data_IF_192457397076
#
_entry.id   IF_192457397076
#
_cell.length_a   1.000
_cell.length_b   1.000
_cell.length_c   1.000
_cell.angle_alpha   90.00
_cell.angle_beta   90.00
_cell.angle_gamma   90.00
#
_symmetry.space_group_name_H-M   'P 1'
#
loop_
_entity.id
_entity.type
_entity.pdbx_description
1 polymer ?
#
# COMPACT_ATOMS: atom_id res chain seq x y z
N UNK A 1 -11.47 -1.48 12.42
CA UNK A 1 -10.97 -3.15 11.39
C UNK A 1 -9.51 -2.66 11.22
N UNK A 2 -8.81 -3.74 11.49
CA UNK A 2 -7.23 -3.74 10.75
C UNK A 2 -6.85 -4.15 9.61
N UNK A 3 -5.76 -3.63 8.96
CA UNK A 3 -5.46 -3.30 7.94
C UNK A 3 -5.21 -5.25 7.32
N UNK A 4 -5.07 -6.11 8.44
CA UNK A 4 -4.84 -7.45 7.81
C UNK A 4 -6.43 -8.00 7.50
N UNK A 5 -7.65 -7.22 8.31
CA UNK A 5 -8.83 -7.88 7.45
C UNK A 5 -8.84 -7.67 5.91
N UNK A 6 -8.34 -6.76 5.51
CA UNK A 6 -8.19 -6.62 3.51
C UNK A 6 -7.72 -7.88 3.18
N UNK A 7 -7.01 -8.53 3.71
CA UNK A 7 -5.80 -9.36 3.33
C UNK A 7 -6.37 -10.42 2.35
N UNK A 8 -7.57 -11.19 2.92
CA UNK A 8 -8.67 -11.51 2.12
C UNK A 8 -8.91 -11.47 0.91
N UNK A 9 -9.22 -10.40 0.55
CA UNK A 9 -9.83 -9.74 -0.67
C UNK A 9 -8.07 -9.93 -2.06
N UNK A 10 -7.72 -10.76 -1.68
CA UNK A 10 -6.45 -10.88 -2.75
C UNK A 10 -6.63 -12.52 -3.16
N UNK A 11 -7.63 -13.23 -2.79
CA UNK A 11 -8.01 -14.62 -3.18
C UNK A 11 -8.75 -15.02 -4.45
N UNK A 12 -9.40 -13.96 -4.67
CA UNK A 12 -10.09 -14.06 -5.89
C UNK A 12 -10.13 -13.17 -7.15
N UNK A 13 -10.41 -13.65 -8.19
CA UNK A 13 -10.51 -12.54 -9.34
C UNK A 13 -12.27 -12.35 -9.63
N UNK A 14 -12.88 -12.77 -8.76
CA UNK A 14 -14.60 -12.64 -9.54
C UNK A 14 -14.88 -11.36 -9.34
N UNK A 15 -15.74 -11.05 -10.75
CA UNK A 15 -16.50 -9.83 -10.68
C UNK A 15 -17.02 -9.35 -9.15
N UNK A 16 -17.77 -9.96 -8.32
CA UNK A 16 -18.18 -9.88 -7.24
C UNK A 16 -17.16 -9.42 -6.10
N UNK A 17 -15.92 -9.95 -6.30
CA UNK A 17 -14.87 -9.62 -5.43
C UNK A 17 -14.28 -8.06 -6.11
N UNK A 18 -13.87 -7.89 -7.05
CA UNK A 18 -13.32 -6.34 -7.71
C UNK A 18 -14.03 -5.50 -7.40
N UNK A 19 -15.47 -5.85 -7.55
CA UNK A 19 -16.31 -4.36 -6.69
C UNK A 19 -16.23 -4.82 -5.37
N UNK A 20 -16.84 -5.90 -4.52
CA UNK A 20 -15.97 -5.25 -3.06
C UNK A 20 -14.57 -5.13 -2.51
N UNK A 21 -13.61 -4.92 -3.98
CA UNK A 21 -11.95 -4.28 -3.30
C UNK A 21 -11.99 -2.65 -3.69
N UNK A 22 -13.09 -2.47 -4.51
CA UNK A 22 -13.35 -1.26 -4.98
C UNK A 22 -14.19 -0.47 -3.99
N UNK A 23 -14.71 -1.18 -3.26
CA UNK A 23 -15.64 -0.41 -2.14
C UNK A 23 -15.27 -0.36 -0.80
N UNK A 24 -14.12 -1.32 -0.74
CA UNK A 24 -13.21 -1.61 0.37
C UNK A 24 -12.09 -0.29 0.24
N UNK A 25 -11.95 -0.10 -0.59
CA UNK A 25 -11.41 1.33 -1.24
C UNK A 25 -11.54 2.46 -0.82
N UNK A 26 -12.72 2.57 -1.08
CA UNK A 26 -13.46 4.09 -0.80
C UNK A 26 -13.80 4.29 0.89
N UNK A 27 -14.24 3.06 1.55
CA UNK A 27 -13.97 2.95 3.18
C UNK A 27 -12.61 3.56 3.57
N UNK A 28 -11.63 2.98 3.13
CA UNK A 28 -10.50 3.51 3.65
C UNK A 28 -9.83 4.19 3.58
N UNK A 29 -10.09 5.10 2.56
CA UNK A 29 -9.64 6.28 2.46
C UNK A 29 -10.52 7.13 3.46
N UNK A 30 -11.40 7.10 3.82
CA UNK A 30 -12.04 7.59 4.66
C UNK A 30 -11.44 7.02 6.73
N UNK A 31 -10.90 6.13 6.33
CA UNK A 31 -10.48 5.40 7.10
C UNK A 31 -9.53 5.06 8.07
N UNK A 32 -8.19 5.88 7.53
CA UNK A 32 -6.93 5.68 7.87
C UNK A 32 -6.69 5.67 8.93
N UNK A 33 -5.64 4.86 9.16
CA UNK A 33 -4.75 4.50 10.36
C UNK A 33 -3.93 5.91 10.60
N UNK A 34 -3.61 6.12 11.80
CA UNK A 34 -2.85 7.23 12.32
C UNK A 34 -1.33 7.03 11.65
N UNK A 35 -1.31 5.80 11.19
CA UNK A 35 0.23 5.57 11.16
C UNK A 35 0.23 5.72 9.13
N UNK A 36 -0.51 5.35 8.55
CA UNK A 36 -1.00 6.01 7.62
C UNK A 36 -1.32 7.46 6.98
N UNK A 37 -2.20 8.19 8.13
CA UNK A 37 -2.43 9.57 7.73
C UNK A 37 -1.28 10.56 7.79
N UNK A 38 -0.26 9.98 8.64
CA UNK A 38 0.97 10.64 9.33
C UNK A 38 2.01 10.16 7.63
N UNK A 39 2.00 9.07 7.08
CA UNK A 39 2.60 9.57 5.93
C UNK A 39 2.24 9.51 4.66
N UNK A 40 1.08 10.18 4.84
CA UNK A 40 0.34 10.36 3.83
C UNK A 40 0.09 12.24 3.73
N UNK A 41 0.47 12.34 4.88
CA UNK A 41 1.13 13.65 5.07
C UNK A 41 2.04 14.46 4.75
N UNK A 42 3.25 13.33 4.42
CA UNK A 42 4.60 13.12 3.63
C UNK A 42 4.54 13.31 1.92
N UNK A 43 3.80 12.26 1.81
CA UNK A 43 3.43 12.00 0.38
C UNK A 43 2.28 12.68 -1.01
N UNK A 44 1.62 13.07 0.11
CA UNK A 44 0.92 13.90 -1.09
C UNK A 44 0.77 15.31 -1.35
N UNK A 45 0.41 16.30 -2.12
CA UNK A 45 0.53 17.58 -2.84
C UNK A 45 2.11 17.49 -3.59
N UNK A 46 2.39 16.06 -4.19
CA UNK A 46 3.35 15.89 -4.59
C UNK A 46 4.91 16.65 -3.77
N UNK A 47 4.65 16.36 -2.67
CA UNK A 47 5.83 16.80 -1.93
C UNK A 47 7.86 16.05 -2.30
N UNK A 48 7.40 14.65 -2.62
CA UNK A 48 8.34 14.24 -3.23
C UNK A 48 8.60 13.98 -4.46
N UNK A 49 8.24 15.17 -5.20
CA UNK A 49 7.87 15.30 -6.45
C UNK A 49 6.90 14.76 -8.24
N UNK A 50 6.35 13.68 -7.39
CA UNK A 50 5.51 12.91 -8.14
C UNK A 50 4.23 12.74 -7.55
N UNK A 51 2.95 12.51 -8.12
CA UNK A 51 1.98 12.42 -7.20
C UNK A 51 1.76 11.13 -6.74
N UNK A 52 1.33 10.92 -5.18
CA UNK A 52 0.87 9.57 -4.77
C UNK A 52 -0.41 9.50 -4.47
N UNK A 53 -1.22 8.46 -4.87
CA UNK A 53 -2.65 8.47 -4.43
C UNK A 53 -2.53 7.23 -3.48
N UNK A 54 -3.87 6.99 -2.71
CA UNK A 54 -4.13 6.76 -1.39
C UNK A 54 -4.79 5.31 -1.53
N UNK A 55 -5.01 4.08 -1.39
CA UNK A 55 -6.42 3.01 -1.59
C UNK A 55 -6.54 3.03 -3.14
N UNK A 56 -5.81 2.47 -4.02
CA UNK A 56 -5.90 2.28 -5.10
C UNK A 56 -6.06 0.61 -5.37
N UNK A 57 -7.24 0.44 -5.81
CA UNK A 57 -7.49 -1.07 -6.76
C UNK A 57 -6.23 -1.06 -7.71
N UNK A 58 -5.58 -2.38 -7.57
CA UNK A 58 -4.67 -2.68 -8.77
C UNK A 58 -4.96 -4.28 -9.26
N UNK A 59 -5.10 -4.11 -10.12
CA UNK A 59 -4.96 -5.62 -11.62
C UNK A 59 -6.97 -6.19 -10.52
N UNK A 60 -7.48 -5.30 -10.44
CA UNK A 60 -8.79 -6.21 -10.09
C UNK A 60 -8.63 -7.26 -8.50
N UNK A 61 -7.56 -7.05 -7.96
CA UNK A 61 -7.23 -8.08 -6.53
C UNK A 61 -6.80 -7.60 -5.87
N UNK A 62 -5.97 -6.35 -6.03
CA UNK A 62 -4.92 -6.01 -4.30
C UNK A 62 -5.53 -4.20 -4.52
N UNK A 63 -5.23 -3.56 -3.13
CA UNK A 63 -5.51 -2.44 -2.43
C UNK A 63 -4.12 -1.97 -2.46
N UNK A 64 -3.85 -1.06 -2.73
CA UNK A 64 -2.01 -0.56 -2.52
C UNK A 64 -2.65 0.72 -1.75
N UNK A 65 -2.10 0.66 -0.58
CA UNK A 65 -2.01 1.95 0.56
C UNK A 65 -1.66 3.05 -0.43
N UNK A 66 -0.32 3.08 -0.97
CA UNK A 66 -0.04 4.32 -1.65
C UNK A 66 0.26 3.80 -2.91
N UNK A 67 -0.11 4.60 -3.89
CA UNK A 67 0.69 4.48 -5.44
C UNK A 67 1.40 5.52 -6.01
N UNK A 68 2.70 5.48 -6.60
CA UNK A 68 2.73 6.77 -7.38
C UNK A 68 3.03 5.84 -8.67
N UNK A 69 1.84 6.44 -9.13
CA UNK A 69 1.45 5.84 -10.72
C UNK A 69 2.43 6.21 -11.94
N UNK A 70 3.04 7.25 -11.75
CA UNK A 70 4.19 7.51 -12.49
C UNK A 70 5.49 6.50 -12.67
N UNK A 71 5.90 6.28 -11.28
CA UNK A 71 7.18 5.22 -11.29
C UNK A 71 6.70 4.12 -10.86
N UNK A 72 5.73 3.66 -10.77
CA UNK A 72 4.95 2.24 -10.67
C UNK A 72 5.44 1.67 -9.07
N UNK A 73 5.42 2.53 -8.19
CA UNK A 73 5.97 2.59 -6.48
C UNK A 73 4.65 2.28 -6.25
N UNK A 74 4.12 1.16 -5.25
CA UNK A 74 3.59 0.55 -4.15
C UNK A 74 4.02 1.16 -3.11
N UNK A 75 3.44 1.80 -1.65
CA UNK A 75 3.99 1.99 -0.72
C UNK A 75 2.86 1.03 0.21
N UNK A 76 3.30 -0.23 0.95
CA UNK A 76 2.49 -0.34 2.33
C UNK A 76 2.81 -0.50 3.61
N UNK A 77 1.74 0.37 4.10
CA UNK A 77 1.87 0.17 5.78
C UNK A 77 1.49 -0.90 6.28
N UNK A 78 1.80 -1.69 7.18
CA UNK A 78 1.59 -3.11 7.65
C UNK A 78 1.66 -2.79 9.39
N UNK A 79 0.83 -3.94 10.07
CA UNK A 79 0.22 -4.09 11.42
C UNK A 79 1.27 -4.97 11.92
N UNK A 80 1.26 -5.81 12.82
CA UNK A 80 1.85 -6.52 13.83
C UNK A 80 2.25 -7.84 12.70
N UNK A 81 3.60 -8.72 12.67
CA UNK A 81 4.24 -9.24 12.16
C UNK A 81 3.28 -10.49 12.31
N UNK A 82 3.20 -11.29 11.20
CA UNK A 82 2.81 -12.48 10.86
C UNK A 82 3.37 -13.58 10.05
N UNK A 83 3.63 -14.93 9.82
CA UNK A 83 4.20 -15.86 9.28
C UNK A 83 3.11 -15.99 8.15
N UNK A 84 2.12 -16.09 8.24
CA UNK A 84 0.92 -16.47 7.28
C UNK A 84 1.16 -15.03 6.18
N UNK A 85 1.28 -14.29 6.62
CA UNK A 85 1.04 -12.54 6.17
C UNK A 85 2.17 -12.42 5.03
N UNK A 86 3.28 -12.79 5.72
CA UNK A 86 4.78 -12.90 4.85
C UNK A 86 4.13 -13.60 3.79
N UNK A 87 3.84 -14.65 3.73
CA UNK A 87 3.63 -15.86 2.81
C UNK A 87 2.62 -14.93 1.69
N UNK A 88 1.57 -14.67 2.20
CA UNK A 88 0.98 -13.73 1.44
C UNK A 88 1.08 -12.57 0.34
N UNK A 89 1.84 -11.90 1.39
CA UNK A 89 2.81 -10.36 0.88
C UNK A 89 3.74 -11.00 -0.13
N UNK A 90 4.30 -11.86 -0.12
CA UNK A 90 5.39 -12.43 -0.89
C UNK A 90 4.96 -12.75 -2.49
N UNK A 91 3.45 -13.78 -2.46
CA UNK A 91 3.05 -14.08 -3.42
C UNK A 91 2.16 -12.91 -4.15
N UNK A 92 1.96 -11.83 -3.79
CA UNK A 92 1.15 -10.49 -4.34
C UNK A 92 2.63 -9.92 -4.65
N UNK A 93 3.30 -9.10 -3.94
CA UNK A 93 4.47 -8.96 -4.72
C UNK A 93 4.73 -9.51 -5.92
N UNK A 94 5.18 -11.09 -6.08
CA UNK A 94 5.33 -11.68 -7.17
C UNK A 94 4.61 -11.15 -8.73
N UNK A 95 3.09 -11.66 -8.31
CA UNK A 95 2.23 -10.78 -9.19
C UNK A 95 2.52 -9.01 -9.06
N UNK A 96 2.65 -8.41 -8.54
CA UNK A 96 2.85 -6.85 -9.06
C UNK A 96 4.02 -6.60 -9.56
N UNK A 97 4.96 -7.68 -9.07
CA UNK A 97 6.11 -7.29 -10.08
C UNK A 97 6.26 -7.80 -11.50
N UNK A 98 5.84 -8.59 -11.91
CA UNK A 98 5.30 -8.89 -12.83
C UNK A 98 4.48 -7.81 -14.00
N UNK A 99 3.85 -7.49 -12.81
CA UNK A 99 2.88 -6.30 -14.02
C UNK A 99 3.47 -5.06 -13.61
N UNK A 100 5.16 -5.29 -13.08
CA UNK A 100 5.65 -3.66 -13.37
C UNK A 100 6.00 -3.10 -12.46
N UNK A 101 5.50 -3.24 -10.96
CA UNK A 101 5.26 -2.49 -9.88
C UNK A 101 6.64 -2.96 -9.29
N UNK A 102 6.97 -2.02 -8.25
CA UNK A 102 7.66 -2.30 -7.14
C UNK A 102 7.43 -2.25 -5.96
N UNK A 103 7.48 -2.60 -4.82
CA UNK A 103 6.13 -3.09 -3.46
C UNK A 103 7.30 -2.27 -2.54
N UNK A 104 7.53 -1.14 -1.53
CA UNK A 104 8.02 -1.21 -0.27
C UNK A 104 7.05 -1.56 0.54
N UNK A 105 7.37 -2.41 2.05
CA UNK A 105 6.74 -2.42 3.20
C UNK A 105 7.32 -1.52 4.60
N UNK A 106 6.34 -1.11 5.06
CA UNK A 106 6.97 -0.16 6.54
C UNK A 106 6.13 -0.98 6.91
N UNK A 107 6.42 -1.21 8.56
CA UNK A 107 5.43 -1.52 9.52
C UNK A 107 5.26 -0.08 10.19
N UNK A 108 4.02 -0.01 10.64
CA UNK A 108 3.45 1.11 11.10
C UNK A 108 4.04 1.41 12.65
N UNK A 109 4.90 0.99 13.11
CA UNK A 109 5.51 1.48 14.44
C UNK A 109 6.54 2.15 13.53
N UNK A 110 7.45 1.29 12.71
CA UNK A 110 8.36 2.49 12.18
C UNK A 110 7.91 3.49 11.75
N UNK A 111 6.99 3.84 10.80
CA UNK A 111 6.09 4.84 10.39
C UNK A 111 6.11 6.41 11.25
N UNK A 112 5.34 5.67 12.30
CA UNK A 112 5.48 6.58 13.76
C UNK A 112 6.40 6.90 14.30
N UNK A 113 7.64 6.01 14.14
CA UNK A 113 8.47 6.21 15.07
C UNK A 113 9.57 6.99 14.05
N UNK A 114 10.08 6.68 13.23
CA UNK A 114 11.05 7.12 12.32
C UNK A 114 10.71 7.38 10.60
N UNK A 115 9.65 8.59 11.22
CA UNK A 115 8.97 8.67 9.69
C UNK A 115 10.20 9.62 8.61
N UNK A 116 10.99 10.22 9.28
CA UNK A 116 11.87 10.57 8.29
C UNK A 116 12.89 9.62 7.53
N UNK A 117 13.05 8.33 8.30
CA UNK A 117 13.76 7.55 7.73
C UNK A 117 12.85 6.54 6.73
N UNK A 118 11.58 6.44 6.73
CA UNK A 118 10.80 5.93 6.03
C UNK A 118 10.39 6.94 4.82
N UNK A 119 10.31 8.09 5.10
CA UNK A 119 10.24 8.97 3.99
C UNK A 119 11.56 9.03 2.87
N UNK A 120 12.80 8.72 3.12
CA UNK A 120 13.78 8.92 2.65
C UNK A 120 14.28 7.94 2.11
N UNK A 121 13.96 6.44 2.39
CA UNK A 121 13.63 4.96 1.75
C UNK A 121 12.74 4.72 0.59
N UNK A 122 11.56 6.17 0.93
CA UNK A 122 10.95 5.83 -0.33
C UNK A 122 11.59 6.56 -1.52
N UNK A 123 11.72 8.27 -1.18
CA UNK A 123 12.27 9.14 -2.06
C UNK A 123 13.31 8.33 -2.69
N UNK A 124 14.67 7.46 -2.00
CA UNK A 124 15.45 6.92 -3.04
C UNK A 124 14.89 6.10 -3.50
N UNK A 125 13.93 5.09 -3.54
CA UNK A 125 13.42 4.18 -4.73
C UNK A 125 12.70 5.03 -5.79
N UNK A 126 11.98 5.99 -5.74
CA UNK A 126 11.28 6.49 -6.48
C UNK A 126 12.44 7.09 -7.35
N UNK A 127 13.59 7.28 -7.36
CA UNK A 127 14.79 7.72 -8.50
C UNK A 127 15.64 6.85 -8.67
N UNK A 128 15.26 5.26 -8.55
CA UNK A 128 16.06 4.33 -8.87
C UNK A 128 15.97 4.06 -9.84
#
# INVERSE_FOLDING_TARGET
MTRSDNKPLFRSSSEGRVALLETRGRQMRFSLTASEQLLWSRLSGRKLGVVFRRQVPLLGRFIADFLAPARRLVVEVDGAYHVERVRADAARDAVLGRAGYRVLRFEAQLVVREIDVVVARIQAELWF
#
